data_IF_202089268825
#
_entry.id   IF_202089268825
#
_cell.length_a   1.000
_cell.length_b   1.000
_cell.length_c   1.000
_cell.angle_alpha   90.00
_cell.angle_beta   90.00
_cell.angle_gamma   90.00
#
_symmetry.space_group_name_H-M   'P 1'
#
loop_
_entity.id
_entity.type
_entity.pdbx_description
1 polymer ?
#
# COMPACT_ATOMS: atom_id res chain seq x y z
N UNK A 1 -49.05 -11.39 42.85
CA UNK A 1 -48.83 -11.71 41.21
C UNK A 1 -49.19 -10.31 40.09
N UNK A 2 -47.86 -9.95 40.33
CA UNK A 2 -48.02 -8.52 39.89
C UNK A 2 -46.97 -8.15 38.16
N UNK A 3 -47.87 -7.60 37.73
CA UNK A 3 -47.51 -7.57 36.18
C UNK A 3 -46.09 -6.49 35.83
N UNK A 4 -45.51 -6.83 35.42
CA UNK A 4 -44.30 -6.46 35.03
C UNK A 4 -44.57 -5.91 33.24
N UNK A 5 -44.91 -5.11 32.82
CA UNK A 5 -45.05 -4.94 30.93
C UNK A 5 -44.98 -3.28 31.00
N UNK A 6 -44.87 -2.48 31.96
CA UNK A 6 -44.30 -1.37 31.03
C UNK A 6 -42.74 -0.32 31.46
N UNK A 7 -42.07 -0.93 30.96
CA UNK A 7 -40.72 0.42 31.39
C UNK A 7 -40.70 1.66 30.58
N UNK A 8 -40.93 2.61 31.57
CA UNK A 8 -40.74 4.16 31.43
C UNK A 8 -39.72 4.30 30.23
N UNK A 9 -40.13 4.73 28.68
CA UNK A 9 -39.35 5.26 28.06
C UNK A 9 -38.32 6.48 28.08
N UNK A 10 -38.22 6.77 29.54
CA UNK A 10 -36.99 8.10 29.82
C UNK A 10 -35.97 8.21 29.75
N UNK A 11 -35.15 6.98 29.01
CA UNK A 11 -33.54 6.98 29.10
C UNK A 11 -32.90 7.13 27.31
N UNK A 12 -33.67 7.17 26.47
CA UNK A 12 -33.54 7.95 24.81
C UNK A 12 -32.79 8.82 24.77
N UNK A 13 -33.29 10.04 25.54
CA UNK A 13 -33.31 11.58 24.77
C UNK A 13 -31.63 11.95 25.37
N UNK A 14 -30.73 11.66 25.86
CA UNK A 14 -29.36 12.28 26.39
C UNK A 14 -28.34 11.97 25.53
N UNK A 15 -28.31 10.83 25.35
CA UNK A 15 -27.42 10.61 23.76
C UNK A 15 -27.26 11.35 22.40
N UNK A 16 -28.16 12.32 22.62
CA UNK A 16 -28.39 12.75 20.79
C UNK A 16 -27.42 14.15 20.24
N UNK A 17 -27.22 14.63 21.54
CA UNK A 17 -25.67 16.19 21.32
C UNK A 17 -24.40 15.53 20.83
N UNK A 18 -23.82 14.90 21.55
CA UNK A 18 -22.96 14.14 21.24
C UNK A 18 -22.44 13.94 20.03
N UNK A 19 -23.31 12.86 19.78
CA UNK A 19 -23.24 12.22 18.35
C UNK A 19 -23.63 12.99 17.35
N UNK A 20 -24.45 13.96 17.52
CA UNK A 20 -24.03 14.95 16.39
C UNK A 20 -22.85 15.96 16.28
N UNK A 21 -22.10 16.42 17.56
CA UNK A 21 -21.12 17.12 16.92
C UNK A 21 -20.21 15.87 17.23
N UNK A 22 -19.84 14.90 17.28
CA UNK A 22 -18.51 14.47 16.80
C UNK A 22 -18.77 14.08 15.24
N UNK A 23 -19.68 13.68 14.98
CA UNK A 23 -20.46 13.84 13.29
C UNK A 23 -19.79 14.77 12.51
N UNK A 24 -20.23 16.02 13.25
CA UNK A 24 -19.36 17.39 12.32
C UNK A 24 -18.40 17.52 12.82
N UNK A 25 -17.53 17.34 13.34
CA UNK A 25 -15.72 17.24 13.92
C UNK A 25 -15.36 16.16 13.03
N UNK A 26 -16.17 15.06 12.86
CA UNK A 26 -15.88 13.94 11.83
C UNK A 26 -15.89 14.40 10.10
N UNK A 27 -16.70 15.09 10.08
CA UNK A 27 -16.99 15.49 8.73
C UNK A 27 -15.63 16.67 8.19
N UNK A 28 -15.30 17.17 9.08
CA UNK A 28 -14.80 18.48 9.05
C UNK A 28 -13.27 18.10 8.86
N UNK A 29 -12.78 16.81 9.48
CA UNK A 29 -11.79 16.19 9.32
C UNK A 29 -11.47 15.29 8.11
N UNK A 30 -12.91 14.86 7.65
CA UNK A 30 -12.91 14.29 6.44
C UNK A 30 -12.43 15.12 5.27
N UNK A 31 -12.95 16.37 5.28
CA UNK A 31 -13.04 17.39 4.34
C UNK A 31 -11.47 18.40 4.09
N UNK A 32 -10.94 18.09 5.32
CA UNK A 32 -9.32 18.71 5.58
C UNK A 32 -8.28 17.77 5.19
N UNK A 33 -8.89 16.41 5.25
CA UNK A 33 -7.90 15.59 4.83
C UNK A 33 -7.74 15.19 3.15
N UNK A 34 -9.28 15.32 2.75
CA UNK A 34 -9.52 14.89 1.30
C UNK A 34 -8.71 16.59 0.24
N UNK A 35 -8.93 17.38 1.17
CA UNK A 35 -7.94 18.86 0.31
C UNK A 35 -6.86 18.37 0.60
N UNK A 36 -6.37 17.95 1.52
CA UNK A 36 -4.85 17.44 1.94
C UNK A 36 -4.22 16.87 0.23
N UNK A 37 -5.42 15.76 0.57
CA UNK A 37 -4.37 14.29 -0.30
C UNK A 37 -5.25 14.66 -1.72
N UNK A 38 -5.78 15.89 -2.24
CA UNK A 38 -5.95 16.25 -3.70
C UNK A 38 -4.86 16.80 -3.80
N UNK A 39 -4.21 17.96 -3.39
CA UNK A 39 -2.64 18.39 -3.42
C UNK A 39 -2.19 17.61 -3.61
N UNK A 40 -1.46 16.31 -2.57
CA UNK A 40 -0.84 15.43 -2.65
C UNK A 40 -0.49 14.74 -3.81
N UNK A 41 -1.95 13.96 -4.15
CA UNK A 41 -1.88 13.50 -5.63
C UNK A 41 -1.72 14.20 -7.06
N UNK A 42 -2.33 15.59 -6.72
CA UNK A 42 -1.98 16.46 -7.84
C UNK A 42 -0.13 16.75 -7.87
N UNK A 43 -0.06 17.03 -7.14
CA UNK A 43 2.08 16.75 -6.81
C UNK A 43 2.45 15.88 -7.06
N UNK A 44 2.04 14.37 -7.12
CA UNK A 44 2.43 13.73 -7.80
C UNK A 44 2.40 13.40 -9.24
N UNK A 45 1.34 14.03 -9.56
CA UNK A 45 1.04 13.91 -11.02
C UNK A 45 2.66 14.16 -12.54
N UNK A 46 2.72 13.44 -13.41
CA UNK A 46 3.54 13.71 -14.51
C UNK A 46 3.74 15.41 -14.60
N UNK A 47 4.67 16.06 -15.74
CA UNK A 47 3.83 17.08 -16.89
C UNK A 47 3.29 16.79 -17.83
N UNK A 48 3.37 15.21 -18.26
CA UNK A 48 2.37 14.94 -19.26
C UNK A 48 0.99 14.86 -19.17
N UNK A 49 0.48 14.69 -17.62
CA UNK A 49 -0.32 14.20 -17.12
C UNK A 49 -1.18 12.80 -16.45
N UNK A 50 -0.21 11.95 -16.49
CA UNK A 50 -0.61 10.66 -16.28
C UNK A 50 -0.02 10.71 -14.38
N UNK A 51 -0.29 9.90 -13.68
CA UNK A 51 0.39 9.30 -12.59
C UNK A 51 1.10 7.98 -12.65
N UNK A 52 2.12 7.87 -11.75
CA UNK A 52 3.13 6.43 -11.69
C UNK A 52 3.46 5.82 -10.23
N UNK A 53 3.12 5.02 -10.25
CA UNK A 53 2.72 3.99 -9.27
C UNK A 53 3.77 2.72 -9.43
N UNK A 54 4.02 2.24 -8.75
CA UNK A 54 4.84 1.18 -8.55
C UNK A 54 4.02 -0.21 -8.36
N UNK A 55 4.01 -1.01 -9.76
CA UNK A 55 3.44 -2.16 -9.91
C UNK A 55 3.95 -3.13 -8.84
N UNK A 56 3.17 -3.58 -7.82
CA UNK A 56 3.89 -4.47 -6.79
C UNK A 56 3.46 -5.99 -7.39
N UNK A 57 4.28 -6.80 -7.18
CA UNK A 57 4.84 -8.04 -7.01
C UNK A 57 4.88 -9.11 -6.18
N UNK A 58 4.83 -10.45 -6.43
CA UNK A 58 5.88 -11.35 -6.09
C UNK A 58 7.53 -11.02 -6.50
N UNK A 59 8.56 -11.82 -6.16
CA UNK A 59 10.02 -11.76 -7.02
C UNK A 59 10.18 -12.65 -8.09
N UNK A 60 9.30 -12.98 -8.43
CA UNK A 60 9.04 -14.11 -9.76
C UNK A 60 9.61 -13.28 -10.67
N UNK A 61 9.63 -11.33 -11.06
CA UNK A 61 10.16 -10.79 -12.41
C UNK A 61 11.25 -10.54 -11.86
N UNK A 62 11.78 -10.25 -11.31
CA UNK A 62 13.18 -10.58 -11.16
C UNK A 62 14.10 -11.46 -11.22
N UNK A 63 13.67 -12.66 -10.89
CA UNK A 63 14.35 -13.92 -11.21
C UNK A 63 13.96 -14.74 -12.68
N UNK A 64 13.18 -14.57 -12.98
CA UNK A 64 13.40 -14.80 -14.36
C UNK A 64 14.26 -13.82 -15.29
N UNK A 65 14.03 -12.35 -14.98
CA UNK A 65 14.89 -11.59 -15.47
C UNK A 65 16.66 -11.79 -15.50
N UNK A 66 16.68 -12.52 -14.24
CA UNK A 66 18.32 -12.85 -13.68
C UNK A 66 18.48 -14.06 -14.83
N UNK A 67 17.31 -15.26 -14.72
CA UNK A 67 17.56 -16.38 -15.47
C UNK A 67 17.57 -15.81 -17.16
N UNK A 68 16.80 -14.91 -17.18
CA UNK A 68 17.14 -14.79 -18.56
C UNK A 68 18.10 -14.06 -19.43
N UNK A 69 19.01 -13.37 -17.97
CA UNK A 69 19.80 -12.74 -18.30
C UNK A 69 21.22 -14.08 -18.58
N UNK A 70 21.15 -15.10 -17.97
CA UNK A 70 22.50 -15.89 -17.51
C UNK A 70 22.08 -16.73 -19.10
N UNK A 71 20.56 -16.97 -19.77
CA UNK A 71 20.41 -17.65 -20.73
C UNK A 71 21.33 -16.47 -21.98
N UNK A 72 20.91 -15.25 -22.13
CA UNK A 72 21.26 -14.78 -22.92
C UNK A 72 23.05 -14.40 -23.31
N UNK A 73 23.70 -14.51 -21.87
CA UNK A 73 25.07 -14.36 -21.69
C UNK A 73 25.60 -15.01 -20.77
N UNK A 74 25.93 -16.36 -20.99
CA UNK A 74 26.20 -17.52 -20.37
C UNK A 74 27.61 -17.30 -19.79
N UNK A 75 28.25 -17.80 -19.05
CA UNK A 75 29.64 -17.46 -18.41
C UNK A 75 30.43 -18.28 -19.05
N UNK A 76 31.40 -17.50 -19.04
CA UNK A 76 32.72 -18.14 -19.44
C UNK A 76 33.73 -18.69 -18.95
N UNK A 77 34.93 -19.21 -19.17
CA UNK A 77 36.17 -19.47 -18.49
C UNK A 77 36.11 -18.75 -17.17
N UNK A 78 36.42 -17.17 -17.82
CA UNK A 78 36.55 -16.19 -17.07
C UNK A 78 35.47 -15.60 -16.07
N UNK A 79 34.00 -16.31 -16.07
CA UNK A 79 33.08 -16.21 -14.98
C UNK A 79 31.58 -15.83 -15.58
N UNK A 80 30.90 -15.16 -14.67
CA UNK A 80 29.67 -14.29 -15.64
C UNK A 80 29.74 -12.90 -15.10
N UNK A 81 29.74 -12.57 -16.39
CA UNK A 81 29.76 -10.88 -16.77
C UNK A 81 29.17 -10.39 -17.29
N UNK A 82 27.65 -10.57 -17.30
CA UNK A 82 26.83 -9.69 -18.80
C UNK A 82 26.80 -7.99 -18.50
N UNK A 83 26.40 -7.67 -19.94
CA UNK A 83 27.15 -6.46 -19.54
C UNK A 83 25.46 -5.43 -18.67
N UNK A 84 24.74 -6.29 -18.23
CA UNK A 84 23.29 -5.43 -17.62
C UNK A 84 24.05 -5.86 -16.02
N UNK A 85 25.12 -6.72 -15.93
CA UNK A 85 25.49 -6.66 -14.31
C UNK A 85 25.11 -6.07 -12.76
N UNK A 86 25.06 -5.05 -13.43
CA UNK A 86 24.68 -3.66 -12.21
C UNK A 86 22.94 -3.67 -11.89
N UNK A 87 21.98 -4.39 -13.18
CA UNK A 87 20.20 -4.43 -13.22
C UNK A 87 20.08 -5.98 -12.24
N UNK A 88 21.23 -6.93 -12.19
CA UNK A 88 21.25 -8.27 -12.14
C UNK A 88 21.36 -8.52 -10.40
N UNK A 89 22.42 -7.12 -10.42
CA UNK A 89 22.62 -6.91 -8.78
C UNK A 89 21.17 -6.13 -8.24
N UNK A 90 20.53 -5.72 -8.75
CA UNK A 90 19.47 -4.72 -8.33
C UNK A 90 18.79 -5.87 -7.92
N UNK A 91 18.19 -6.26 -9.11
CA UNK A 91 17.04 -7.51 -9.01
C UNK A 91 17.13 -8.87 -8.09
N UNK A 92 18.63 -9.34 -7.63
CA UNK A 92 19.51 -10.10 -6.38
C UNK A 92 19.44 -9.17 -5.53
N UNK A 93 19.80 -8.28 -4.63
CA UNK A 93 19.61 -7.38 -3.86
C UNK A 93 17.56 -7.22 -3.46
N UNK A 94 16.96 -7.25 -4.35
CA UNK A 94 15.45 -7.11 -4.47
C UNK A 94 14.75 -8.32 -3.94
N UNK A 95 14.83 -9.35 -4.48
CA UNK A 95 14.61 -10.61 -4.06
C UNK A 95 14.94 -11.21 -2.59
N UNK A 96 16.53 -10.48 -2.20
CA UNK A 96 16.72 -10.53 -0.61
C UNK A 96 16.29 -10.08 0.09
N UNK A 97 15.78 -8.66 -0.15
CA UNK A 97 15.55 -7.77 0.69
C UNK A 97 13.77 -8.24 0.79
N UNK A 98 13.58 -9.17 0.41
CA UNK A 98 11.87 -9.85 0.16
C UNK A 98 11.99 -11.00 1.27
N UNK A 99 13.06 -11.43 1.15
CA UNK A 99 12.83 -13.18 1.78
C UNK A 99 12.41 -13.33 3.17
N UNK A 100 11.21 -14.10 3.24
CA UNK A 100 10.69 -14.33 4.66
C UNK A 100 11.58 -14.61 5.49
N UNK A 101 11.25 -14.85 7.08
CA UNK A 101 12.05 -15.41 7.65
C UNK A 101 12.35 -17.26 7.81
N UNK A 102 11.69 -17.87 7.25
CA UNK A 102 11.82 -18.91 6.92
C UNK A 102 12.82 -19.67 5.86
N UNK A 103 12.88 -18.49 5.30
CA UNK A 103 13.86 -18.41 3.82
C UNK A 103 13.38 -18.56 2.82
N UNK A 104 12.16 -18.51 2.53
CA UNK A 104 10.75 -18.20 1.38
C UNK A 104 11.01 -16.71 0.57
#
# INVERSE_FOLDING_TARGET
MESAWFEPAGRRAARRPQAAASRQALREACSASIAKTQKALLDLQRPEGYWCGDLLADTTLESDYILLQLWLHPPSAEGWNPPTWTRIHKAARSILDRQLPDGG
#
